data_IF_638434281329
#
_entry.id   IF_638434281329
#
_cell.length_a   1.000
_cell.length_b   1.000
_cell.length_c   1.000
_cell.angle_alpha   90.00
_cell.angle_beta   90.00
_cell.angle_gamma   90.00
#
_symmetry.space_group_name_H-M   'P 1'
#
loop_
_entity.id
_entity.type
_entity.pdbx_description
1 polymer ?
#
# COMPACT_ATOMS: atom_id res chain seq x y z
N UNK A 1 -3.02 28.41 -9.29
CA UNK A 1 -2.21 28.78 -10.68
C UNK A 1 -1.83 28.08 -11.23
N UNK A 2 -0.93 28.49 -12.64
CA UNK A 2 -0.58 27.57 -13.42
C UNK A 2 0.93 28.00 -13.32
N UNK A 3 1.50 27.64 -11.89
CA UNK A 3 2.80 27.84 -12.12
C UNK A 3 4.00 26.49 -11.71
N UNK A 4 5.38 26.63 -11.92
CA UNK A 4 5.88 25.02 -11.55
C UNK A 4 7.01 25.45 -10.14
N UNK A 5 7.15 24.62 -9.37
CA UNK A 5 7.59 24.73 -8.31
C UNK A 5 8.87 23.46 -8.44
N UNK A 6 10.17 24.10 -9.03
CA UNK A 6 11.26 22.94 -9.17
C UNK A 6 11.80 23.10 -7.94
N UNK A 7 11.81 21.83 -7.29
CA UNK A 7 13.23 21.93 -5.82
C UNK A 7 14.35 21.43 -6.50
N UNK A 8 15.28 21.42 -7.29
CA UNK A 8 16.62 21.38 -7.38
C UNK A 8 17.20 19.95 -6.69
N UNK A 9 16.25 19.01 -6.30
CA UNK A 9 16.16 17.94 -5.56
C UNK A 9 18.03 17.44 -5.84
N UNK A 10 18.33 16.93 -6.96
CA UNK A 10 19.41 16.18 -6.86
C UNK A 10 20.74 16.94 -6.76
N UNK A 11 20.48 18.51 -7.01
CA UNK A 11 21.68 19.73 -6.76
C UNK A 11 21.58 19.39 -5.02
N UNK A 12 20.50 19.78 -4.33
CA UNK A 12 20.29 19.82 -3.46
C UNK A 12 20.59 18.56 -2.42
N UNK A 13 20.49 17.07 -2.38
CA UNK A 13 20.59 16.11 -1.72
C UNK A 13 22.72 15.90 -1.78
N UNK A 14 22.96 16.40 -3.10
CA UNK A 14 24.45 15.93 -3.23
C UNK A 14 24.78 17.01 -2.28
N UNK A 15 25.03 18.55 -2.81
CA UNK A 15 25.37 19.57 -1.78
C UNK A 15 25.56 18.94 -0.10
N UNK A 16 24.24 18.27 0.39
CA UNK A 16 24.04 17.84 1.61
C UNK A 16 25.15 16.36 1.79
N UNK A 17 25.16 15.85 0.99
CA UNK A 17 26.04 14.52 1.03
C UNK A 17 27.69 14.69 1.02
N UNK A 18 27.87 16.10 0.43
CA UNK A 18 28.88 16.64 -0.15
C UNK A 18 29.98 17.48 1.45
N UNK A 19 28.75 18.25 2.00
CA UNK A 19 28.90 18.90 3.67
C UNK A 19 29.26 17.38 4.09
N UNK A 20 28.25 16.51 4.00
CA UNK A 20 28.41 15.18 5.31
C UNK A 20 30.21 14.85 5.39
N UNK A 21 30.18 14.84 4.05
CA UNK A 21 31.61 13.77 3.98
C UNK A 21 32.87 14.56 3.79
N UNK A 22 32.67 15.77 3.66
CA UNK A 22 33.42 16.97 4.30
C UNK A 22 33.52 17.56 5.80
N UNK A 23 32.90 16.60 6.56
CA UNK A 23 32.72 16.98 7.86
C UNK A 23 31.71 18.43 8.45
N UNK A 24 31.11 18.99 7.25
CA UNK A 24 30.97 20.50 7.66
C UNK A 24 29.28 20.05 8.52
N UNK A 25 28.69 19.07 8.12
CA UNK A 25 27.27 18.97 8.66
C UNK A 25 27.70 17.51 9.17
N UNK A 26 27.04 16.89 10.31
CA UNK A 26 27.06 15.57 10.91
C UNK A 26 25.90 15.04 10.74
N UNK A 27 26.15 13.51 9.96
CA UNK A 27 25.01 12.99 9.53
C UNK A 27 24.66 11.90 10.92
N UNK A 28 23.71 12.54 12.19
CA UNK A 28 22.93 11.95 12.75
C UNK A 28 22.19 10.77 13.05
N UNK A 29 21.87 10.41 11.67
CA UNK A 29 21.13 9.42 11.45
C UNK A 29 21.76 7.69 11.56
N UNK A 30 22.66 7.76 11.06
CA UNK A 30 23.58 6.58 11.29
C UNK A 30 22.72 5.89 10.56
N UNK A 31 22.33 5.34 9.26
CA UNK A 31 21.54 4.78 8.79
C UNK A 31 22.30 4.59 7.23
N UNK A 32 22.21 3.60 6.29
CA UNK A 32 22.23 3.02 5.39
C UNK A 32 22.06 4.64 4.37
N UNK A 33 21.44 5.54 3.95
CA UNK A 33 20.94 6.57 3.42
C UNK A 33 20.89 7.83 4.02
N UNK A 34 22.35 7.96 3.51
CA UNK A 34 22.57 9.56 4.04
C UNK A 34 22.20 10.85 3.44
N UNK A 35 22.42 11.95 4.20
CA UNK A 35 21.16 13.46 3.71
C UNK A 35 19.76 12.97 3.76
N UNK A 36 19.57 12.52 4.46
CA UNK A 36 18.15 12.55 5.25
C UNK A 36 17.27 13.82 5.91
N UNK A 37 18.44 14.55 5.56
CA UNK A 37 17.87 15.94 6.45
C UNK A 37 17.56 16.76 5.12
N UNK A 38 17.09 16.35 3.94
CA UNK A 38 17.09 16.99 3.26
C UNK A 38 15.39 17.12 3.24
N UNK A 39 15.87 19.20 2.39
CA UNK A 39 14.37 19.81 2.65
C UNK A 39 13.23 19.23 1.68
N UNK A 40 12.18 19.21 2.92
CA UNK A 40 10.61 18.96 1.56
C UNK A 40 10.35 20.45 1.14
N UNK A 41 9.59 19.68 -0.51
CA UNK A 41 9.24 20.78 -1.22
C UNK A 41 8.43 21.72 -0.69
N UNK A 42 7.21 21.44 0.14
CA UNK A 42 5.83 22.08 0.10
C UNK A 42 5.76 21.83 1.96
N UNK A 43 5.83 22.13 2.86
CA UNK A 43 5.29 21.85 4.28
C UNK A 43 4.09 23.05 4.78
N UNK A 44 2.92 22.73 5.11
CA UNK A 44 2.00 23.44 5.94
C UNK A 44 1.92 22.32 7.06
N UNK A 45 1.79 23.19 8.25
CA UNK A 45 1.76 22.73 9.50
C UNK A 45 0.61 23.41 10.31
N UNK A 46 -0.43 22.78 10.77
CA UNK A 46 -1.47 23.55 11.58
C UNK A 46 -2.41 24.31 10.95
N UNK A 47 -2.50 24.35 9.73
CA UNK A 47 -3.01 25.60 8.76
C UNK A 47 -4.73 24.67 8.41
N UNK A 48 -5.49 26.35 8.52
CA UNK A 48 -6.90 25.99 7.60
C UNK A 48 -7.16 26.55 6.80
N UNK A 49 -8.06 26.09 6.25
CA UNK A 49 -8.68 26.48 4.98
C UNK A 49 -7.44 26.55 3.59
N UNK A 50 -6.64 25.30 3.72
CA UNK A 50 -5.60 25.68 2.56
C UNK A 50 -6.10 24.84 1.41
N UNK A 51 -5.50 25.65 0.26
CA UNK A 51 -5.80 25.25 -1.22
C UNK A 51 -5.36 25.56 -2.34
N UNK A 52 -4.74 24.24 -2.61
CA UNK A 52 -3.26 24.32 -3.37
C UNK A 52 -3.99 23.55 -4.76
N UNK A 53 -3.89 24.45 -5.88
CA UNK A 53 -4.68 24.09 -7.42
C UNK A 53 -3.82 24.64 -8.47
N UNK A 54 -4.06 23.81 -9.87
CA UNK A 54 -3.18 23.97 -10.78
C UNK A 54 -2.11 24.04 -11.12
N UNK A 55 -1.30 23.73 -9.97
CA UNK A 55 0.33 23.76 -10.25
C UNK A 55 1.13 22.97 -10.30
N UNK A 56 2.37 22.57 -10.77
CA UNK A 56 3.36 21.57 -11.35
C UNK A 56 4.20 21.63 -9.94
N UNK A 57 4.62 20.86 -9.38
CA UNK A 57 5.58 20.56 -8.18
C UNK A 57 6.52 19.38 -8.86
N UNK A 58 8.13 19.23 -9.11
CA UNK A 58 8.79 18.70 -9.99
C UNK A 58 10.18 18.46 -8.35
N UNK A 59 11.22 17.66 -8.86
CA UNK A 59 12.21 17.63 -8.67
C UNK A 59 12.27 17.88 -7.11
N UNK A 60 11.97 17.19 -6.25
CA UNK A 60 12.32 17.89 -4.85
C UNK A 60 13.49 17.14 -4.15
N UNK A 61 13.78 17.28 -3.15
CA UNK A 61 15.34 16.73 -2.73
C UNK A 61 14.84 15.32 -1.30
N UNK A 62 13.45 15.16 -0.91
CA UNK A 62 12.50 14.83 0.35
C UNK A 62 10.98 14.85 -0.35
N UNK A 63 9.94 14.57 0.44
CA UNK A 63 8.86 14.38 0.53
C UNK A 63 8.35 15.45 -0.32
N UNK A 64 7.54 15.41 -1.65
CA UNK A 64 7.19 16.76 -2.45
C UNK A 64 6.27 17.77 -1.69
N UNK A 65 5.71 17.03 -0.88
CA UNK A 65 4.26 17.88 -0.10
C UNK A 65 3.58 17.06 1.01
N UNK A 66 4.21 17.95 1.84
CA UNK A 66 3.63 17.53 2.94
C UNK A 66 2.22 18.27 3.96
N UNK A 67 1.41 17.70 4.03
CA UNK A 67 0.29 18.84 4.99
C UNK A 67 0.22 18.36 6.30
N UNK A 68 0.47 18.71 7.49
CA UNK A 68 0.66 18.15 8.89
C UNK A 68 -0.35 18.82 9.83
N UNK A 69 -1.19 17.69 10.22
CA UNK A 69 -2.22 18.41 11.17
C UNK A 69 -2.89 19.62 10.46
N UNK A 70 -3.33 19.79 9.14
CA UNK A 70 -4.16 20.75 8.84
C UNK A 70 -5.87 20.49 8.90
N UNK A 71 -6.59 21.68 8.71
CA UNK A 71 -8.00 20.91 8.34
C UNK A 71 -8.52 22.00 6.71
N UNK A 72 -9.59 21.60 6.44
CA UNK A 72 -10.21 21.64 5.20
C UNK A 72 -9.32 22.16 4.04
N UNK A 73 -8.52 21.13 3.68
CA UNK A 73 -7.48 20.98 2.79
C UNK A 73 -7.75 20.73 0.98
N UNK A 74 -7.66 21.57 0.36
CA UNK A 74 -8.48 21.04 -0.69
C UNK A 74 -7.19 21.08 -1.90
N UNK A 75 -7.16 20.00 -2.84
CA UNK A 75 -5.99 19.86 -3.46
C UNK A 75 -6.41 19.76 -4.80
N UNK A 76 -6.45 20.05 -5.88
CA UNK A 76 -7.27 20.00 -7.22
C UNK A 76 -6.50 20.38 -8.01
N UNK A 77 -6.52 19.52 -9.21
CA UNK A 77 -5.51 19.87 -10.41
C UNK A 77 -3.93 19.95 -10.66
N UNK A 78 -3.58 18.94 -9.85
CA UNK A 78 -1.85 19.62 -9.36
C UNK A 78 -1.26 18.42 -9.93
N UNK A 79 -0.27 18.65 -10.34
CA UNK A 79 0.51 17.58 -11.27
C UNK A 79 2.16 17.32 -10.47
N UNK A 80 2.39 16.24 -9.96
CA UNK A 80 3.91 16.24 -9.43
C UNK A 80 4.46 15.10 -10.00
N UNK A 81 5.73 15.59 -10.45
CA UNK A 81 6.64 14.86 -11.19
C UNK A 81 8.24 14.68 -10.28
N UNK A 82 8.41 14.14 -9.78
CA UNK A 82 9.19 14.06 -8.19
C UNK A 82 9.81 12.76 -9.07
N UNK A 83 11.16 12.74 -9.21
CA UNK A 83 11.73 11.42 -9.47
C UNK A 83 13.43 11.83 -9.00
N UNK A 84 13.63 12.95 -8.60
CA UNK A 84 15.29 13.23 -8.42
C UNK A 84 16.03 12.46 -7.81
N UNK A 85 15.48 11.91 -6.21
CA UNK A 85 15.88 11.16 -5.08
C UNK A 85 14.91 10.14 -4.50
N UNK A 86 15.61 9.39 -3.75
CA UNK A 86 14.82 8.80 -3.15
C UNK A 86 13.67 9.14 -1.82
N UNK A 87 12.65 8.62 -1.59
CA UNK A 87 11.67 9.42 -0.77
C UNK A 87 11.32 10.55 -1.12
N UNK A 88 10.91 10.44 -2.56
CA UNK A 88 10.25 11.54 -3.27
C UNK A 88 8.53 11.49 -2.72
N UNK A 89 8.05 11.34 -1.41
CA UNK A 89 6.66 10.59 -1.44
C UNK A 89 5.89 11.62 -2.27
N UNK A 90 4.86 11.49 -3.24
CA UNK A 90 4.24 12.49 -3.82
C UNK A 90 3.16 13.65 -3.28
N UNK A 91 2.52 12.53 -2.34
CA UNK A 91 1.68 13.99 -1.40
C UNK A 91 1.45 13.28 -0.63
N UNK A 92 1.77 13.78 0.68
CA UNK A 92 1.92 13.10 2.27
C UNK A 92 0.41 14.15 3.00
N UNK A 93 -0.48 13.23 3.59
CA UNK A 93 -1.57 14.27 3.98
C UNK A 93 -1.52 13.10 6.07
N UNK A 94 -1.01 14.21 6.48
CA UNK A 94 -0.34 13.90 8.05
C UNK A 94 -1.43 14.53 8.95
N UNK A 95 -2.16 13.57 10.12
CA UNK A 95 -3.48 13.88 11.16
C UNK A 95 -4.22 14.73 10.76
N UNK A 96 -4.41 14.91 9.27
CA UNK A 96 -5.36 16.24 8.73
C UNK A 96 -6.95 15.58 8.65
N UNK A 97 -7.69 16.55 9.05
CA UNK A 97 -9.31 16.64 8.78
C UNK A 97 -10.22 17.48 7.57
N UNK A 98 -10.83 16.97 7.14
CA UNK A 98 -11.66 17.43 5.75
C UNK A 98 -11.05 17.70 4.63
N UNK A 99 -10.15 16.72 4.52
CA UNK A 99 -9.20 16.58 2.97
C UNK A 99 -9.89 16.31 1.74
N UNK A 100 -9.70 17.16 0.73
CA UNK A 100 -10.01 16.78 -0.44
C UNK A 100 -8.70 16.72 -1.29
N UNK A 101 -8.84 15.63 -2.46
CA UNK A 101 -7.64 15.54 -3.72
C UNK A 101 -8.23 14.81 -4.46
N UNK A 102 -8.34 15.77 -5.80
CA UNK A 102 -8.99 15.70 -6.88
C UNK A 102 -8.50 16.03 -8.12
N UNK A 103 -8.52 14.86 -9.05
CA UNK A 103 -8.46 15.41 -10.26
C UNK A 103 -6.86 15.83 -10.90
N UNK A 104 -5.95 14.73 -9.77
CA UNK A 104 -4.18 15.13 -10.00
C UNK A 104 -3.53 13.75 -10.70
N UNK A 105 -2.30 14.43 -11.03
CA UNK A 105 -1.64 13.20 -11.20
C UNK A 105 -0.48 13.29 -10.87
N UNK A 106 0.31 12.06 -10.17
CA UNK A 106 1.02 12.09 -8.95
C UNK A 106 1.93 11.18 -9.71
N UNK A 107 3.58 11.65 -9.62
CA UNK A 107 3.96 10.77 -10.06
C UNK A 107 6.05 10.75 -9.19
N UNK A 108 6.18 9.74 -8.59
CA UNK A 108 6.99 9.82 -7.77
C UNK A 108 7.83 8.70 -7.33
N UNK A 109 9.06 8.89 -6.62
CA UNK A 109 9.98 7.95 -6.25
C UNK A 109 9.59 6.55 -5.23
N UNK A 110 9.04 7.45 -4.72
CA UNK A 110 8.04 6.86 -3.47
C UNK A 110 6.51 6.71 -3.12
N UNK A 111 6.09 6.84 -2.23
CA UNK A 111 4.91 6.49 -2.21
C UNK A 111 3.87 7.40 -3.15
N UNK A 112 3.15 7.59 -3.97
CA UNK A 112 2.62 8.50 -4.68
C UNK A 112 1.52 9.33 -3.80
N UNK A 113 0.51 8.85 -3.58
CA UNK A 113 -0.55 9.26 -2.50
C UNK A 113 -0.39 8.25 -0.98
N UNK A 114 0.03 9.14 -0.02
CA UNK A 114 0.23 8.46 1.07
C UNK A 114 -0.47 9.24 2.36
N UNK A 115 -1.27 8.45 3.10
CA UNK A 115 -2.06 8.97 4.60
C UNK A 115 -0.84 8.85 5.63
N UNK A 116 -0.63 9.93 6.37
CA UNK A 116 0.27 9.23 7.54
C UNK A 116 -0.43 9.72 9.05
N UNK A 117 -0.27 8.50 10.24
CA UNK A 117 -0.63 9.89 11.52
C UNK A 117 0.74 9.03 12.18
N UNK A 118 1.12 10.25 12.99
CA UNK A 118 2.38 10.12 13.94
C UNK A 118 1.87 10.76 15.54
N UNK A 119 0.84 11.16 15.84
CA UNK A 119 0.25 11.89 16.95
C UNK A 119 -0.48 10.73 17.07
N UNK A 120 -0.66 10.26 18.26
CA UNK A 120 -1.20 8.93 18.84
C UNK A 120 -2.41 9.61 19.09
N UNK A 121 -2.71 11.05 19.27
CA UNK A 121 -3.97 11.63 20.25
C UNK A 121 -4.62 12.35 19.00
N UNK A 122 -4.00 12.20 17.63
CA UNK A 122 -5.10 12.43 16.14
C UNK A 122 -5.31 11.52 15.14
N UNK A 123 -5.60 12.36 14.26
CA UNK A 123 -6.45 11.13 13.11
C UNK A 123 -6.28 11.97 11.88
N UNK A 124 -5.85 11.02 11.10
CA UNK A 124 -6.68 11.65 9.89
C UNK A 124 -8.30 11.47 9.29
N UNK A 125 -9.03 12.28 8.68
CA UNK A 125 -10.23 12.33 9.19
C UNK A 125 -11.60 12.86 7.77
N UNK A 126 -12.21 12.26 7.58
CA UNK A 126 -13.00 12.54 6.60
C UNK A 126 -12.25 12.99 5.08
N UNK A 127 -11.74 11.86 4.59
CA UNK A 127 -10.73 12.14 3.18
C UNK A 127 -11.89 11.74 1.97
N UNK A 128 -11.24 12.57 0.75
CA UNK A 128 -11.73 11.87 -0.19
C UNK A 128 -10.56 12.30 -1.68
N UNK A 129 -10.02 11.02 -2.21
CA UNK A 129 -9.46 10.95 -2.88
C UNK A 129 -10.05 10.75 -4.23
N UNK A 130 -9.74 11.82 -5.78
CA UNK A 130 -10.89 11.76 -6.52
C UNK A 130 -10.36 11.93 -7.60
N UNK A 131 -10.57 10.63 -9.11
CA UNK A 131 -9.85 11.11 -10.23
C UNK A 131 -8.38 11.26 -10.57
N UNK A 132 -7.96 10.85 -9.41
CA UNK A 132 -6.32 11.05 -9.56
C UNK A 132 -5.97 9.32 -10.39
N UNK A 133 -4.29 10.13 -10.73
CA UNK A 133 -3.47 8.76 -11.28
C UNK A 133 -2.51 9.33 -10.59
N UNK A 134 -2.20 8.01 -10.27
CA UNK A 134 -0.58 7.37 -9.55
C UNK A 134 0.10 6.90 -10.48
N UNK A 135 1.45 6.85 -10.20
CA UNK A 135 2.36 6.64 -10.44
C UNK A 135 3.66 6.62 -9.65
N UNK A 136 4.50 5.18 -9.13
CA UNK A 136 5.43 5.37 -7.93
C UNK A 136 6.25 3.89 -7.89
N UNK A 137 7.30 4.26 -7.97
CA UNK A 137 8.50 3.38 -7.61
C UNK A 137 8.18 2.54 -6.23
N UNK A 138 7.22 2.82 -5.74
CA UNK A 138 6.92 2.64 -4.30
C UNK A 138 5.14 2.15 -3.86
N UNK A 139 4.85 3.11 -3.32
CA UNK A 139 2.69 2.37 -3.38
C UNK A 139 2.04 3.40 -4.00
N UNK A 140 1.07 2.65 -4.97
CA UNK A 140 0.30 3.80 -5.50
C UNK A 140 -0.50 4.80 -4.51
N UNK A 141 -1.54 4.30 -4.00
CA UNK A 141 -2.12 5.12 -3.01
C UNK A 141 -1.71 3.82 -1.16
N UNK A 142 -1.13 4.57 -0.14
CA UNK A 142 -0.79 4.12 0.97
C UNK A 142 -1.47 4.77 2.48
N UNK A 143 -1.59 4.20 2.78
CA UNK A 143 -1.84 3.99 4.86
C UNK A 143 -0.80 3.56 5.35
N UNK A 144 0.04 4.74 6.36
CA UNK A 144 1.19 4.47 6.13
C UNK A 144 2.47 4.85 6.06
N UNK A 145 3.68 4.78 6.39
CA UNK A 145 3.79 3.63 7.50
C UNK A 145 3.64 3.76 8.96
N UNK A 146 4.10 5.63 9.20
CA UNK A 146 3.51 6.17 10.30
C UNK A 146 1.96 5.68 10.73
N UNK A 147 1.74 5.10 11.34
CA UNK A 147 0.20 5.02 12.13
C UNK A 147 0.20 4.94 13.47
N UNK A 148 0.66 5.77 13.99
CA UNK A 148 0.18 6.06 15.29
C UNK A 148 -0.93 6.53 16.02
N UNK A 149 -1.42 7.17 15.58
CA UNK A 149 -3.10 7.80 16.15
C UNK A 149 -4.11 6.69 14.83
N UNK A 150 -4.46 7.45 13.59
CA UNK A 150 -5.10 6.32 12.98
C UNK A 150 -6.11 7.13 11.37
N UNK A 151 -6.96 6.34 10.87
CA UNK A 151 -7.69 6.52 9.82
C UNK A 151 -9.03 6.53 9.99
N UNK A 152 -9.89 7.39 9.52
CA UNK A 152 -11.54 7.33 9.85
C UNK A 152 -11.99 7.97 8.28
N UNK A 153 -12.88 7.39 8.11
CA UNK A 153 -13.82 7.75 7.29
C UNK A 153 -13.41 8.67 5.67
N UNK A 154 -12.72 7.12 5.10
CA UNK A 154 -12.05 7.98 3.59
C UNK A 154 -12.54 7.32 2.69
N UNK A 155 -12.73 8.14 1.33
CA UNK A 155 -13.41 7.83 0.15
C UNK A 155 -11.97 8.00 -0.97
N UNK A 156 -11.78 7.16 -1.89
CA UNK A 156 -10.61 6.75 -2.67
C UNK A 156 -11.65 6.17 -3.97
N UNK A 157 -12.10 7.39 -4.70
CA UNK A 157 -13.05 7.27 -5.88
C UNK A 157 -12.45 7.59 -7.01
N UNK A 158 -12.68 6.46 -8.15
CA UNK A 158 -12.31 6.37 -9.34
C UNK A 158 -10.94 7.03 -9.61
N UNK A 159 -10.09 6.48 -9.25
CA UNK A 159 -8.24 6.44 -9.21
C UNK A 159 -8.45 5.27 -10.08
N UNK A 160 -6.91 5.58 -10.40
CA UNK A 160 -5.70 5.23 -11.61
C UNK A 160 -4.24 5.05 -10.99
N UNK A 161 -4.14 3.67 -10.97
CA UNK A 161 -2.59 3.37 -10.17
C UNK A 161 -1.80 2.63 -11.79
N UNK A 162 -0.64 2.88 -12.08
CA UNK A 162 -0.11 1.96 -12.89
C UNK A 162 1.48 2.11 -12.38
N UNK A 163 2.26 0.94 -12.97
CA UNK A 163 3.79 1.57 -12.90
C UNK A 163 4.13 1.60 -12.06
N UNK A 164 3.47 0.79 -10.70
CA UNK A 164 3.92 1.02 -9.37
C UNK A 164 4.57 -0.14 -8.91
N UNK A 165 5.86 0.04 -8.21
CA UNK A 165 7.07 -1.17 -8.04
C UNK A 165 6.45 -1.54 -6.44
N UNK A 166 5.66 -1.41 -5.50
CA UNK A 166 4.80 -2.07 -4.54
C UNK A 166 3.25 -2.01 -5.17
N UNK A 167 2.52 -2.43 -4.08
CA UNK A 167 1.36 -2.47 -4.07
C UNK A 167 0.24 -1.14 -4.87
N UNK A 168 -0.61 -1.66 -5.40
CA UNK A 168 -1.65 -0.29 -6.24
C UNK A 168 -2.21 0.67 -4.88
N UNK A 169 -2.61 -0.56 -4.20
CA UNK A 169 -3.47 -0.19 -2.54
C UNK A 169 -2.58 -0.68 -1.16
N UNK A 170 -1.84 0.20 -0.78
CA UNK A 170 -1.68 -0.59 0.65
C UNK A 170 -2.56 0.17 1.95
N UNK A 171 -3.47 -0.73 2.79
CA UNK A 171 -3.46 -0.37 3.80
C UNK A 171 -2.80 -0.63 4.97
N UNK A 172 -2.12 -0.19 5.78
CA UNK A 172 -1.27 -0.54 6.83
C UNK A 172 -1.57 0.14 8.52
N UNK A 173 -1.45 -0.66 9.72
CA UNK A 173 -1.42 -0.27 10.50
C UNK A 173 -0.58 -1.40 11.57
N UNK A 174 1.33 -0.71 11.35
CA UNK A 174 2.00 -1.20 12.27
C UNK A 174 2.30 -0.66 13.65
N UNK A 175 2.23 0.52 13.79
CA UNK A 175 2.90 1.72 14.97
C UNK A 175 1.37 1.89 15.94
N UNK A 176 0.45 0.65 15.63
CA UNK A 176 -0.45 0.83 17.05
C UNK A 176 -2.20 1.65 16.65
N UNK A 177 -1.97 2.18 15.52
CA UNK A 177 -2.79 2.96 15.37
C UNK A 177 -4.41 2.26 14.99
N UNK A 178 -5.43 3.14 14.63
CA UNK A 178 -6.67 2.17 14.11
C UNK A 178 -6.80 2.57 12.50
N UNK A 179 -7.50 1.62 12.01
CA UNK A 179 -7.91 2.09 10.68
C UNK A 179 -9.88 1.80 10.99
N UNK A 180 -10.83 2.79 9.93
CA UNK A 180 -11.99 2.48 10.35
C UNK A 180 -12.50 2.87 9.22
N UNK A 181 -13.96 2.37 8.27
CA UNK A 181 -14.86 3.06 7.53
C UNK A 181 -14.08 3.56 6.53
N UNK A 182 -13.15 2.55 5.22
CA UNK A 182 -12.30 2.92 4.36
C UNK A 182 -13.33 2.46 2.98
N UNK A 183 -13.56 3.72 2.32
CA UNK A 183 -14.24 3.01 1.00
C UNK A 183 -13.51 3.18 -0.13
N UNK A 184 -13.04 1.95 -1.17
CA UNK A 184 -12.29 2.13 -2.18
C UNK A 184 -13.11 1.49 -3.17
N UNK A 185 -13.20 2.86 -4.15
CA UNK A 185 -14.51 1.97 -5.31
C UNK A 185 -13.99 2.73 -7.06
N UNK A 186 -14.27 2.62 -7.69
CA UNK A 186 -13.32 2.10 -8.75
C UNK A 186 -12.30 2.60 -8.80
N UNK A 187 -11.25 1.74 -8.44
CA UNK A 187 -9.65 1.58 -8.59
C UNK A 187 -9.81 0.95 -10.12
N UNK A 188 -8.66 1.03 -11.42
CA UNK A 188 -7.88 0.66 -12.31
C UNK A 188 -6.47 0.66 -11.70
N UNK A 189 -5.78 -0.45 -12.07
CA UNK A 189 -4.30 -0.79 -11.83
C UNK A 189 -4.09 -1.45 -12.72
N UNK A 190 -3.00 -1.19 -13.00
CA UNK A 190 -2.35 -2.22 -14.01
C UNK A 190 -0.55 -1.94 -13.70
N UNK A 191 0.28 -2.84 -14.15
CA UNK A 191 1.43 -3.00 -14.21
C UNK A 191 2.04 -2.89 -12.62
N UNK A 192 1.26 -2.93 -11.51
CA UNK A 192 1.85 -2.99 -10.40
C UNK A 192 2.46 -4.58 -9.47
N UNK A 193 3.33 -4.33 -8.47
CA UNK A 193 3.66 -5.46 -8.10
C UNK A 193 2.80 -6.12 -7.34
N UNK A 194 1.91 -5.72 -6.70
CA UNK A 194 0.89 -6.38 -6.14
C UNK A 194 -0.71 -5.41 -6.08
N UNK A 195 -1.79 -5.96 -5.87
CA UNK A 195 -3.33 -5.47 -6.21
C UNK A 195 -3.70 -4.69 -4.78
N UNK A 196 -3.74 -5.82 -3.81
CA UNK A 196 -4.20 -5.61 -2.44
C UNK A 196 -3.15 -5.84 -1.38
N UNK A 197 -3.01 -5.23 -0.37
CA UNK A 197 -2.07 -5.46 0.71
C UNK A 197 -2.81 -4.50 2.18
N UNK A 198 -3.40 -5.58 2.56
CA UNK A 198 -3.79 -4.92 4.12
C UNK A 198 -3.49 -6.00 5.34
N UNK A 199 -2.59 -5.02 6.25
CA UNK A 199 -1.92 -5.27 7.20
C UNK A 199 -2.37 -4.80 8.26
N UNK A 200 -2.10 -5.34 9.50
CA UNK A 200 -1.45 -5.18 10.81
C UNK A 200 -0.48 -5.44 11.98
N UNK A 201 0.55 -4.58 12.45
CA UNK A 201 1.71 -4.93 12.33
C UNK A 201 1.91 -4.61 13.96
N UNK A 202 3.03 -4.33 14.47
CA UNK A 202 3.77 -3.92 15.84
C UNK A 202 4.41 -3.87 15.93
N UNK A 203 5.23 -2.42 15.13
CA UNK A 203 6.90 -2.30 14.82
C UNK A 203 7.25 -1.31 16.01
N UNK A 204 6.41 -0.03 15.98
CA UNK A 204 6.42 1.24 16.92
C UNK A 204 5.72 1.14 17.64
N UNK A 205 4.69 0.13 17.99
CA UNK A 205 3.69 0.36 18.45
C UNK A 205 3.36 0.89 20.04
N UNK A 206 4.45 1.15 20.87
CA UNK A 206 4.48 1.28 22.14
C UNK A 206 4.08 0.49 22.91
N UNK A 207 3.51 -0.61 22.87
CA UNK A 207 2.80 -1.54 23.95
C UNK A 207 1.01 -1.32 23.41
N UNK A 208 0.87 -0.47 22.71
CA UNK A 208 -0.48 -0.43 21.56
C UNK A 208 -1.08 -1.38 21.16
N UNK A 209 -2.49 -1.70 20.96
CA UNK A 209 -3.13 -2.88 19.93
C UNK A 209 -3.53 -2.06 18.56
N UNK A 210 -2.67 -2.13 17.68
CA UNK A 210 -3.71 -1.77 16.02
C UNK A 210 -4.77 -2.52 15.72
N UNK A 211 -5.95 -1.72 15.47
CA UNK A 211 -7.08 -2.21 14.50
C UNK A 211 -7.52 -1.72 13.29
N UNK A 212 -8.04 -3.20 12.55
CA UNK A 212 -8.54 -2.57 10.93
C UNK A 212 -9.77 -2.85 10.65
N UNK A 213 -10.74 -2.49 10.30
CA UNK A 213 -12.07 -2.69 10.44
C UNK A 213 -12.83 -2.09 9.51
N UNK A 214 -14.19 -2.34 8.70
CA UNK A 214 -15.12 -1.73 7.97
C UNK A 214 -14.53 -1.44 6.73
N UNK A 215 -14.15 -2.11 5.63
CA UNK A 215 -13.04 -1.75 5.11
C UNK A 215 -13.93 -2.12 3.61
N UNK A 216 -14.28 -1.03 2.79
CA UNK A 216 -15.13 -1.41 1.48
C UNK A 216 -13.80 -1.47 0.08
N UNK A 217 -13.57 -2.50 -0.65
CA UNK A 217 -13.11 -2.26 -1.90
C UNK A 217 -13.44 -2.65 -3.00
N UNK A 218 -14.43 -1.98 -3.45
CA UNK A 218 -15.10 -2.42 -4.92
C UNK A 218 -14.97 -2.10 -6.35
N UNK A 219 -15.54 -2.12 -7.20
CA UNK A 219 -15.24 -2.13 -8.65
C UNK A 219 -13.48 -2.37 -8.98
N UNK A 220 -12.82 -2.86 -9.00
CA UNK A 220 -11.59 -2.58 -9.04
C UNK A 220 -11.10 -4.09 -10.53
N UNK A 221 -10.69 -3.17 -11.15
CA UNK A 221 -9.69 -4.02 -11.80
C UNK A 221 -8.14 -3.82 -11.66
N UNK A 222 -7.56 -4.99 -11.64
CA UNK A 222 -5.94 -4.85 -11.60
C UNK A 222 -4.95 -6.03 -12.50
N UNK A 223 -4.02 -5.45 -12.70
CA UNK A 223 -3.35 -6.12 -13.25
C UNK A 223 -1.49 -6.21 -12.26
N UNK A 224 -0.97 -6.93 -11.93
CA UNK A 224 -0.35 -7.39 -11.26
C UNK A 224 1.14 -7.77 -12.26
N UNK A 225 1.99 -6.99 -12.33
CA UNK A 225 3.50 -7.43 -13.15
C UNK A 225 4.27 -8.58 -13.22
N UNK A 226 4.44 -9.13 -13.80
CA UNK A 226 5.64 -10.18 -13.63
C UNK A 226 6.88 -9.70 -13.49
N UNK A 227 7.18 -8.61 -14.58
CA UNK A 227 7.99 -7.80 -13.89
C UNK A 227 8.93 -6.27 -13.24
N UNK A 228 9.82 -5.61 -12.80
CA UNK A 228 9.62 -4.58 -12.16
C UNK A 228 8.91 -3.93 -12.67
N UNK A 229 8.32 -3.10 -12.03
CA UNK A 229 6.93 -2.27 -12.73
C UNK A 229 7.09 -0.79 -12.85
N UNK A 230 8.39 -0.29 -12.35
CA UNK A 230 8.43 1.00 -12.68
C UNK A 230 9.70 1.07 -13.26
N UNK A 231 9.65 0.37 -14.05
CA UNK A 231 10.89 0.74 -14.94
C UNK A 231 10.95 2.35 -16.24
N UNK A 232 11.94 2.51 -16.03
CA UNK A 232 11.87 3.97 -16.16
C UNK A 232 12.56 5.07 -15.33
N UNK A 233 12.14 4.58 -13.71
CA UNK A 233 13.10 5.52 -13.06
C UNK A 233 14.12 5.47 -12.73
N UNK A 234 14.61 6.69 -13.15
CA UNK A 234 16.10 6.98 -12.56
C UNK A 234 16.81 7.57 -11.32
N UNK A 235 16.45 6.43 -10.40
CA UNK A 235 16.82 6.97 -8.88
C UNK A 235 17.79 6.01 -8.36
N UNK A 236 18.52 6.37 -7.28
CA UNK A 236 19.44 5.57 -6.68
C UNK A 236 18.55 5.08 -5.35
N UNK A 237 18.00 4.25 -4.70
CA UNK A 237 17.67 3.51 -4.07
C UNK A 237 17.45 2.85 -3.89
N UNK A 238 17.75 1.87 -3.07
CA UNK A 238 17.94 0.69 -2.12
C UNK A 238 16.74 -0.68 -3.22
N UNK A 239 17.85 -1.39 -3.43
CA UNK A 239 17.08 -2.32 -4.72
C UNK A 239 16.85 -3.42 -3.90
N UNK A 240 15.26 -3.77 -4.08
CA UNK A 240 14.64 -5.06 -3.27
C UNK A 240 14.57 -6.56 -4.51
N UNK A 241 15.37 -7.12 -3.67
CA UNK A 241 15.69 -8.19 -4.92
C UNK A 241 14.77 -9.41 -4.37
N UNK A 242 13.92 -8.91 -4.25
CA UNK A 242 12.39 -10.30 -3.60
C UNK A 242 11.55 -10.44 -4.96
N UNK A 243 11.53 -11.96 -5.26
CA UNK A 243 10.50 -12.14 -6.38
C UNK A 243 9.13 -11.67 -5.88
N UNK A 244 8.76 -10.65 -6.89
CA UNK A 244 6.95 -9.84 -6.69
C UNK A 244 6.17 -10.97 -7.45
N UNK A 245 6.28 -11.25 -8.79
CA UNK A 245 5.17 -12.15 -8.97
C UNK A 245 4.80 -13.14 -8.39
N UNK A 246 5.60 -13.16 -7.28
CA UNK A 246 5.03 -14.68 -6.44
C UNK A 246 3.69 -14.27 -5.07
N UNK A 247 3.63 -13.03 -5.14
CA UNK A 247 3.25 -12.37 -3.31
C UNK A 247 2.01 -12.34 -4.42
N UNK A 248 0.44 -12.59 -3.31
CA UNK A 248 -0.87 -12.67 -3.29
C UNK A 248 -1.19 -11.64 -3.06
N UNK A 249 -2.15 -10.68 -3.13
CA UNK A 249 -2.86 -9.57 -2.48
C UNK A 249 -2.99 -10.29 -1.26
N UNK A 250 -3.03 -9.59 0.20
CA UNK A 250 -3.50 -10.24 1.73
C UNK A 250 -3.87 -9.54 2.17
N UNK A 251 -4.64 -9.96 3.39
CA UNK A 251 -5.65 -9.32 4.57
C UNK A 251 -5.12 -10.28 5.96
N UNK A 252 -3.68 -9.40 6.30
CA UNK A 252 -3.25 -10.02 7.21
C UNK A 252 -3.30 -9.35 8.61
N UNK A 253 -4.18 -9.95 9.59
CA UNK A 253 -3.70 -9.67 11.14
C UNK A 253 -2.72 -9.88 11.85
N UNK A 254 -2.87 -10.12 13.12
CA UNK A 254 -1.96 -10.45 14.32
C UNK A 254 -2.99 -11.47 14.98
N UNK A 255 -1.83 -12.53 15.50
CA UNK A 255 -2.77 -13.15 16.39
C UNK A 255 -3.76 -12.70 17.83
N UNK A 256 -4.29 -12.61 17.90
CA UNK A 256 -5.26 -11.75 18.67
C UNK A 256 -5.88 -10.23 18.04
N UNK A 257 -5.58 -9.73 17.03
CA UNK A 257 -6.12 -8.70 16.33
C UNK A 257 -6.43 -8.68 15.10
N UNK A 258 -7.81 -9.18 14.97
CA UNK A 258 -8.22 -9.50 13.61
C UNK A 258 -8.40 -8.46 13.42
N UNK A 259 -8.22 -8.30 11.55
CA UNK A 259 -9.06 -7.39 10.75
C UNK A 259 -10.14 -7.82 10.26
N UNK A 260 -10.92 -6.94 10.70
CA UNK A 260 -12.73 -7.47 10.66
C UNK A 260 -13.77 -6.66 9.72
N UNK A 261 -14.90 -6.89 8.95
CA UNK A 261 -15.16 -6.43 8.25
C UNK A 261 -14.75 -6.07 7.14
N UNK A 262 -14.11 -7.31 6.29
CA UNK A 262 -13.90 -6.54 4.84
C UNK A 262 -14.71 -6.77 3.80
N UNK A 263 -15.00 -6.50 2.91
CA UNK A 263 -15.76 -6.71 1.73
C UNK A 263 -15.31 -6.63 0.58
N UNK A 264 -15.09 -7.09 -0.36
CA UNK A 264 -14.23 -7.45 -1.77
C UNK A 264 -15.19 -7.60 -2.69
N UNK A 265 -16.17 -6.36 -3.22
CA UNK A 265 -16.91 -6.66 -4.63
C UNK A 265 -16.87 -6.16 -5.76
N UNK A 266 -17.33 -7.15 -6.77
CA UNK A 266 -17.11 -6.56 -8.13
C UNK A 266 -15.47 -6.52 -8.38
N UNK A 267 -14.35 -7.28 -8.59
CA UNK A 267 -13.20 -7.35 -8.43
C UNK A 267 -12.83 -8.03 -9.32
N UNK A 268 -11.80 -8.10 -10.13
CA UNK A 268 -11.26 -8.37 -11.10
C UNK A 268 -9.98 -8.40 -11.24
N UNK A 269 -9.10 -9.18 -10.54
CA UNK A 269 -7.16 -9.69 -10.10
C UNK A 269 -6.61 -10.36 -11.57
N UNK A 270 -5.98 -10.29 -11.95
CA UNK A 270 -5.04 -10.87 -13.41
C UNK A 270 -3.30 -10.90 -12.53
N UNK A 271 -3.51 -11.74 -12.16
CA UNK A 271 -2.25 -12.30 -11.79
C UNK A 271 -1.12 -12.86 -13.25
N UNK A 272 0.72 -12.89 -12.89
CA UNK A 272 1.18 -13.27 -13.82
C UNK A 272 1.28 -14.48 -13.69
N UNK A 273 1.14 -15.39 -12.19
CA UNK A 273 1.18 -17.18 -12.31
C UNK A 273 2.43 -17.29 -12.34
N UNK A 274 3.04 -18.40 -12.67
CA UNK A 274 4.35 -19.18 -13.25
C UNK A 274 5.05 -19.29 -11.83
N UNK A 275 4.63 -19.56 -10.80
CA UNK A 275 5.32 -19.71 -9.75
C UNK A 275 6.15 -21.02 -9.78
N UNK A 276 7.45 -21.09 -9.15
CA UNK A 276 8.47 -21.93 -8.97
C UNK A 276 7.90 -22.93 -7.36
N UNK A 277 7.76 -24.02 -7.48
CA UNK A 277 7.15 -25.13 -6.37
C UNK A 277 8.60 -25.13 -5.49
N UNK A 278 9.54 -24.95 -5.79
CA UNK A 278 10.77 -24.90 -4.74
C UNK A 278 11.44 -23.60 -4.09
N UNK A 279 10.19 -22.46 -4.50
CA UNK A 279 10.31 -21.13 -3.27
C UNK A 279 9.23 -21.10 -2.74
N UNK A 280 8.17 -21.71 -2.65
CA UNK A 280 6.97 -21.97 -1.73
C UNK A 280 7.70 -22.29 -0.28
N UNK A 281 6.90 -21.63 0.19
CA UNK A 281 7.73 -21.56 1.91
C UNK A 281 7.10 -22.76 1.99
N UNK A 282 6.08 -23.34 1.90
CA UNK A 282 6.03 -24.99 2.25
C UNK A 282 5.11 -25.90 1.62
N UNK A 283 4.43 -25.23 1.29
CA UNK A 283 2.67 -25.38 0.62
C UNK A 283 1.54 -24.96 1.60
N UNK A 284 1.02 -26.09 1.65
CA UNK A 284 -0.64 -25.97 2.47
C UNK A 284 -0.72 -26.93 3.67
N UNK A 285 0.23 -28.05 4.40
CA UNK A 285 0.27 -28.50 5.19
C UNK A 285 -0.32 -27.95 5.69
N UNK A 286 -0.51 -28.54 7.31
CA UNK A 286 -0.39 -27.53 8.79
C UNK A 286 0.74 -26.84 9.07
N UNK A 287 1.89 -27.96 9.07
CA UNK A 287 3.61 -27.44 9.74
C UNK A 287 4.04 -26.24 8.32
N UNK A 288 3.79 -26.57 7.10
CA UNK A 288 3.99 -25.33 5.97
C UNK A 288 3.25 -24.04 7.14
N UNK A 289 2.09 -23.87 6.51
CA UNK A 289 1.39 -22.86 7.24
C UNK A 289 1.27 -22.03 8.80
N UNK A 290 1.80 -23.32 9.59
CA UNK A 290 2.19 -22.36 11.19
C UNK A 290 3.63 -22.08 11.12
N UNK A 291 4.56 -22.22 10.12
CA UNK A 291 5.66 -21.98 9.89
C UNK A 291 6.01 -20.55 9.09
N UNK A 292 4.92 -20.28 8.63
CA UNK A 292 4.89 -18.96 8.37
C UNK A 292 4.81 -17.98 8.87
N UNK A 293 6.14 -16.68 9.23
CA UNK A 293 7.00 -15.89 10.57
C UNK A 293 5.28 -15.00 10.32
N UNK A 294 4.83 -14.50 11.70
CA UNK A 294 3.87 -13.32 12.11
C UNK A 294 4.47 -11.66 11.37
N UNK A 295 6.06 -11.69 11.27
CA UNK A 295 6.35 -10.47 10.63
C UNK A 295 5.95 -8.99 11.40
N UNK A 296 5.90 -9.43 13.26
CA UNK A 296 5.28 -8.20 13.69
C UNK A 296 5.77 -7.04 13.48
N UNK A 297 7.12 -6.95 13.76
CA UNK A 297 8.19 -5.45 13.07
C UNK A 297 8.79 -5.00 11.94
N UNK A 298 8.21 -6.13 11.11
CA UNK A 298 8.76 -5.93 10.01
C UNK A 298 8.35 -4.84 9.55
N UNK A 299 8.42 -4.38 8.16
CA UNK A 299 8.11 -2.86 7.45
C UNK A 299 6.70 -3.23 6.87
N UNK A 300 6.04 -3.00 6.83
CA UNK A 300 4.52 -3.21 6.23
C UNK A 300 4.78 -2.84 4.52
N UNK A 301 5.16 -3.90 3.99
CA UNK A 301 4.89 -4.42 2.69
C UNK A 301 4.79 -5.69 2.26
N UNK A 302 3.91 -5.96 1.20
CA UNK A 302 3.81 -7.37 1.04
C UNK A 302 4.87 -8.02 0.75
N UNK A 303 5.57 -7.89 0.15
CA UNK A 303 7.10 -8.90 -0.21
C UNK A 303 7.79 -9.06 1.37
N UNK A 304 7.83 -8.81 2.37
CA UNK A 304 8.69 -8.87 3.66
C UNK A 304 7.87 -10.41 3.95
N UNK A 305 6.71 -11.16 3.36
CA UNK A 305 6.20 -12.08 3.66
C UNK A 305 7.05 -13.33 2.93
N UNK A 306 7.56 -13.28 1.68
CA UNK A 306 8.13 -13.41 0.36
C UNK A 306 6.96 -14.43 -0.01
N UNK A 307 7.47 -15.73 -0.33
CA UNK A 307 6.44 -16.02 -1.19
C UNK A 307 5.64 -17.04 -0.26
N UNK A 308 3.83 -16.71 -0.13
CA UNK A 308 3.05 -16.93 0.35
C UNK A 308 2.63 -18.11 -0.47
N UNK A 309 1.79 -18.96 0.46
CA UNK A 309 1.18 -19.96 -0.03
C UNK A 309 -0.38 -20.12 -0.64
N UNK A 310 -0.26 -18.92 -1.44
CA UNK A 310 -1.27 -18.43 -2.43
C UNK A 310 -1.10 -17.52 -3.73
N UNK A 311 -1.67 -17.96 -4.53
CA UNK A 311 -1.99 -17.00 -6.03
C UNK A 311 -2.05 -15.86 -6.07
N UNK A 312 -3.66 -16.09 -5.37
CA UNK A 312 -4.49 -14.89 -5.64
C UNK A 312 -4.68 -13.82 -4.18
N UNK A 313 -5.48 -14.75 -2.91
CA UNK A 313 -5.37 -14.07 -1.93
C UNK A 313 -5.01 -15.11 -0.57
N UNK A 314 -3.94 -14.45 0.43
CA UNK A 314 -3.92 -14.99 1.70
C UNK A 314 -4.10 -14.52 2.54
N UNK A 315 -4.69 -14.88 3.66
CA UNK A 315 -6.13 -13.76 4.29
C UNK A 315 -5.65 -15.10 5.93
N UNK A 316 -5.17 -14.39 6.78
CA UNK A 316 -4.03 -14.48 7.97
C UNK A 316 -5.13 -13.88 9.20
N UNK A 317 -5.85 -14.23 10.69
CA UNK A 317 -5.80 -13.49 11.14
C UNK A 317 -7.41 -12.54 10.95
N UNK A 318 -7.85 -12.91 10.61
CA UNK A 318 -8.97 -12.23 10.24
C UNK A 318 -10.86 -12.77 10.64
N UNK A 319 -11.31 -11.22 10.59
CA UNK A 319 -12.61 -12.08 11.04
C UNK A 319 -13.84 -11.24 9.67
N UNK A 320 -15.23 -11.87 9.51
CA UNK A 320 -16.33 -11.10 8.44
C UNK A 320 -16.32 -10.97 7.24
N UNK A 321 -15.04 -11.51 6.42
CA UNK A 321 -14.40 -11.52 4.99
C UNK A 321 -15.46 -11.74 3.74
N UNK A 322 -15.88 -10.81 2.99
CA UNK A 322 -16.87 -10.97 2.13
C UNK A 322 -16.18 -11.15 0.70
N UNK A 323 -16.36 -12.15 -0.29
CA UNK A 323 -15.86 -11.96 -1.66
C UNK A 323 -16.89 -12.31 -2.94
N UNK A 324 -17.72 -10.59 -3.24
CA UNK A 324 -19.06 -11.36 -3.97
C UNK A 324 -18.39 -10.68 -5.21
N UNK A 325 -18.89 -11.49 -6.02
CA UNK A 325 -18.77 -11.28 -7.99
C UNK A 325 -17.27 -10.47 -7.95
N UNK A 326 -16.01 -11.97 -7.48
CA UNK A 326 -14.48 -11.76 -7.91
C UNK A 326 -14.15 -12.61 -8.96
N UNK A 327 -13.36 -12.20 -9.90
CA UNK A 327 -12.47 -12.88 -10.37
C UNK A 327 -11.07 -12.85 -10.38
N UNK A 328 -10.56 -13.83 -10.47
CA UNK A 328 -8.76 -14.05 -9.94
C UNK A 328 -8.32 -14.79 -10.91
N UNK A 329 -7.66 -14.25 -11.96
CA UNK A 329 -6.61 -14.82 -12.84
C UNK A 329 -5.35 -14.76 -12.67
N UNK A 330 -4.70 -16.42 -13.45
CA UNK A 330 -3.45 -16.83 -13.83
C UNK A 330 -2.83 -16.84 -14.67
N UNK A 331 -1.74 -15.59 -15.13
CA UNK A 331 -1.95 -16.17 -17.06
C UNK A 331 -0.84 -17.06 -17.19
N UNK A 332 0.14 -17.80 -16.14
CA UNK A 332 0.84 -18.88 -16.31
C UNK A 332 0.38 -19.99 -15.26
N UNK A 333 0.92 -21.14 -15.72
CA UNK A 333 0.39 -22.28 -14.36
C UNK A 333 0.97 -22.12 -13.16
N UNK A 334 -0.01 -22.27 -12.32
CA UNK A 334 0.20 -22.22 -10.97
C UNK A 334 -0.19 -23.70 -9.82
N UNK A 335 0.98 -23.81 -8.84
CA UNK A 335 0.99 -24.84 -8.19
C UNK A 335 0.07 -24.48 -6.77
N UNK A 336 -0.09 -23.14 -6.30
CA UNK A 336 -0.80 -23.11 -5.27
C UNK A 336 -1.95 -22.75 -5.38
N UNK A 337 -2.91 -23.20 -4.42
CA UNK A 337 -4.39 -22.71 -4.21
C UNK A 337 -4.57 -20.94 -4.44
N UNK A 338 -5.54 -20.46 -5.10
CA UNK A 338 -5.82 -19.53 -5.71
C UNK A 338 -6.02 -18.32 -3.92
N UNK A 339 -6.65 -19.24 -2.91
CA UNK A 339 -6.91 -18.15 -2.13
C UNK A 339 -6.60 -19.51 -0.73
N UNK A 340 -6.21 -18.89 -0.31
CA UNK A 340 -5.97 -19.37 1.15
C UNK A 340 -6.29 -18.80 2.59
N UNK A 341 -6.67 -19.51 3.39
CA UNK A 341 -7.55 -18.64 4.74
C UNK A 341 -7.04 -19.54 5.82
N UNK A 342 -6.57 -18.85 6.62
CA UNK A 342 -5.70 -19.12 7.79
C UNK A 342 -6.04 -18.59 9.22
N UNK A 343 -6.07 -19.27 10.05
CA UNK A 343 -7.12 -18.46 11.14
C UNK A 343 -8.39 -17.35 10.94
N UNK A 344 -8.97 -17.64 10.01
CA UNK A 344 -10.10 -16.47 9.56
C UNK A 344 -11.50 -16.96 10.20
N UNK A 345 -12.16 -16.32 11.13
CA UNK A 345 -13.63 -16.53 11.65
C UNK A 345 -14.93 -15.87 10.91
N UNK A 346 -15.74 -16.59 9.87
CA UNK A 346 -16.77 -16.27 8.89
C UNK A 346 -15.89 -15.29 7.65
N UNK A 347 -16.19 -16.12 6.58
CA UNK A 347 -15.81 -15.64 5.72
C UNK A 347 -16.63 -15.90 4.05
N UNK A 348 -17.42 -15.11 3.53
CA UNK A 348 -18.19 -15.30 2.49
C UNK A 348 -18.29 -15.09 0.95
N UNK A 349 -18.31 -16.05 0.26
CA UNK A 349 -17.78 -16.07 -1.19
C UNK A 349 -19.26 -16.28 -2.02
N UNK A 350 -19.01 -15.43 -2.59
CA UNK A 350 -20.75 -15.39 -3.99
C UNK A 350 -20.17 -14.44 -4.87
N UNK A 351 -20.53 -16.12 -6.07
CA UNK A 351 -19.95 -15.68 -7.21
C UNK A 351 -18.33 -15.36 -7.69
N UNK A 352 -17.45 -16.00 -6.76
CA UNK A 352 -16.32 -16.02 -7.16
C UNK A 352 -15.63 -16.81 -8.35
N UNK A 353 -15.13 -16.54 -9.23
CA UNK A 353 -14.47 -17.60 -10.28
C UNK A 353 -12.78 -17.47 -10.08
N UNK A 354 -12.28 -18.53 -10.39
CA UNK A 354 -10.88 -18.40 -10.92
C UNK A 354 -10.71 -19.45 -12.26
N UNK A 355 -9.81 -18.37 -12.63
CA UNK A 355 -8.94 -18.40 -14.22
C UNK A 355 -7.83 -18.82 -14.48
N UNK A 356 -7.44 -20.22 -14.34
CA UNK A 356 -6.23 -20.90 -14.76
C UNK A 356 -5.94 -21.57 -15.77
N UNK A 357 -4.39 -21.85 -16.12
CA UNK A 357 -4.14 -22.79 -16.95
C UNK A 357 -4.56 -23.53 -15.99
N UNK A 358 -4.72 -25.23 -16.52
CA UNK A 358 -4.93 -26.32 -15.87
C UNK A 358 -3.81 -26.42 -14.88
N UNK A 359 -4.02 -26.81 -13.50
CA UNK A 359 -2.75 -26.97 -12.61
C UNK A 359 -3.44 -26.96 -11.36
N UNK A 360 -4.39 -26.38 -10.56
CA UNK A 360 -4.31 -26.57 -9.29
C UNK A 360 -5.56 -26.86 -9.06
N UNK A 361 -5.49 -28.25 -8.43
CA UNK A 361 -7.03 -29.25 -7.85
C UNK A 361 -7.36 -28.52 -6.81
N UNK A 362 -7.08 -26.83 -6.20
CA UNK A 362 -7.84 -26.37 -5.24
C UNK A 362 -8.18 -24.98 -5.16
N UNK A 363 -9.13 -24.81 -5.48
CA UNK A 363 -9.35 -22.93 -5.81
C UNK A 363 -8.81 -22.07 -4.08
N UNK A 364 -9.88 -22.58 -3.24
CA UNK A 364 -9.98 -22.24 -1.96
C UNK A 364 -9.27 -23.14 -0.99
N UNK A 365 -8.41 -22.71 0.15
CA UNK A 365 -7.54 -23.95 0.82
C UNK A 365 -8.16 -22.95 2.42
N UNK A 366 -8.87 -23.86 3.07
CA UNK A 366 -8.64 -23.53 4.74
C UNK A 366 -8.19 -24.24 5.62
N UNK A 367 -7.42 -23.61 6.62
CA UNK A 367 -6.99 -23.97 7.37
C UNK A 367 -6.89 -22.85 8.65
N UNK A 368 -7.40 -23.67 9.97
CA UNK A 368 -7.98 -23.10 11.26
C UNK A 368 -8.94 -22.40 11.45
N UNK A 369 -9.71 -22.58 9.78
CA UNK A 369 -10.93 -21.11 9.81
C UNK A 369 -12.38 -22.30 10.19
N UNK A 370 -13.53 -21.06 10.46
CA UNK A 370 -14.39 -21.34 10.72
C UNK A 370 -15.78 -20.38 10.41
N UNK A 371 -16.59 -21.08 10.30
CA UNK A 371 -17.80 -19.97 9.67
C UNK A 371 -17.54 -20.13 7.97
N UNK A 372 -17.08 -20.42 6.93
CA UNK A 372 -17.06 -20.12 6.16
C UNK A 372 -18.00 -20.53 5.02
N UNK A 373 -18.56 -19.74 4.34
CA UNK A 373 -19.98 -20.13 3.36
C UNK A 373 -19.26 -19.93 1.76
N UNK A 374 -19.71 -21.04 0.99
CA UNK A 374 -19.88 -20.45 -0.23
C UNK A 374 -20.70 -21.00 -0.91
N UNK A 375 -21.38 -19.64 -1.69
CA UNK A 375 -22.69 -19.65 -2.86
C UNK A 375 -22.57 -19.91 -3.50
N UNK A 376 -22.88 -21.07 -4.34
CA UNK A 376 -22.37 -21.54 -5.86
C UNK A 376 -23.19 -20.83 -6.63
N UNK A 377 -24.52 -19.63 -6.65
CA UNK A 377 -25.02 -19.04 -7.54
C UNK A 377 -24.45 -17.72 -8.19
#
# INVERSE_FOLDING_TARGET
GKGVIDGQGREVAYNLIAQIHNGILKDDLKNDRPASRRPRGIYFRECKNVEITGIMIKNTADWVQVYDQCQNLKIDRITVDSKAFWNNDGLDIVDCKDVKVTNSFIDATDDAICFKSHDATKMCENVEVRNCVARSSSNGIKFGTLTSGGYKNFRIINNKVYDSYRSAITIATPDGGFIDNILIDSLYSYNTGNAIYLRIGARWNKGRTGSMSNITIQNVYAEVSSTKPDAGYAYEGPIEDLPRNISPSSIVGLPGQDITNVILRNIQIIYPGGSNPNYAYRGIKPDDLDSIPEMKSAYPEFSQFKELPAWGFYIRHAKNITFENVTLTAKAKEYRPAIVLDDVKGATFTRVKYNEPVGSKRQLHVYKSTGIVQNKK
#
